data_IF_965576625721
#
_entry.id   IF_965576625721
#
_cell.length_a   1.000
_cell.length_b   1.000
_cell.length_c   1.000
_cell.angle_alpha   90.00
_cell.angle_beta   90.00
_cell.angle_gamma   90.00
#
_symmetry.space_group_name_H-M   'P 1'
#
loop_
_entity.id
_entity.type
_entity.pdbx_description
1 polymer ?
#
# COMPACT_ATOMS: atom_id res chain seq x y z
N UNK A 1 0.68 10.86 19.70
CA UNK A 1 -0.67 10.81 18.30
C UNK A 1 -0.83 8.62 18.70
N UNK A 2 -1.45 8.62 18.34
CA UNK A 2 -2.21 7.46 18.52
C UNK A 2 -2.04 7.29 16.90
N UNK A 3 -1.72 5.43 16.49
CA UNK A 3 -2.27 4.84 15.47
C UNK A 3 -2.82 3.24 15.61
N UNK A 4 -3.64 3.33 14.15
CA UNK A 4 -4.35 1.86 15.39
C UNK A 4 -3.46 1.13 13.02
N UNK A 5 -3.19 -0.44 13.67
CA UNK A 5 -2.97 -1.31 12.35
C UNK A 5 -3.59 -2.22 12.44
N UNK A 6 -3.95 -2.17 11.53
CA UNK A 6 -4.98 -3.63 10.39
C UNK A 6 -3.90 -4.63 9.58
N UNK A 7 -3.59 -5.90 9.78
CA UNK A 7 -3.46 -6.53 9.40
C UNK A 7 -4.17 -7.13 8.09
N UNK A 8 -3.42 -7.34 6.68
CA UNK A 8 -4.01 -7.52 5.71
C UNK A 8 -3.67 -9.01 5.43
N UNK A 9 -3.95 -10.24 4.68
CA UNK A 9 -3.60 -11.49 4.06
C UNK A 9 -2.60 -11.32 3.08
N UNK A 10 -1.43 -11.84 2.53
CA UNK A 10 -0.38 -11.34 1.80
C UNK A 10 -1.12 -12.10 0.35
N UNK A 11 -2.09 -13.22 0.58
CA UNK A 11 -2.78 -13.57 -0.37
C UNK A 11 -4.14 -13.15 -1.30
N UNK A 12 -4.26 -11.98 -0.06
CA UNK A 12 -5.33 -11.25 -0.67
C UNK A 12 -5.52 -10.92 -2.33
N UNK A 13 -6.23 -11.12 -2.85
CA UNK A 13 -6.66 -10.45 -4.22
C UNK A 13 -6.42 -8.39 -4.27
N UNK A 14 -6.50 -7.85 -5.48
CA UNK A 14 -6.67 -6.34 -5.02
C UNK A 14 -7.88 -5.96 -4.96
N UNK A 15 -9.27 -6.90 -5.10
CA UNK A 15 -10.09 -6.72 -4.60
C UNK A 15 -10.64 -6.48 -3.25
N UNK A 16 -10.24 -7.82 -2.54
CA UNK A 16 -10.13 -7.65 -1.24
C UNK A 16 -9.53 -6.73 -0.78
N UNK A 17 -8.23 -6.48 -0.94
CA UNK A 17 -7.66 -5.21 -0.15
C UNK A 17 -8.09 -4.34 -0.58
N UNK A 18 -8.81 -3.81 -2.01
CA UNK A 18 -9.79 -2.56 -2.01
C UNK A 18 -10.69 -2.33 -0.65
N UNK A 19 -11.49 -3.43 -0.93
CA UNK A 19 -12.41 -3.66 0.34
C UNK A 19 -12.00 -3.03 1.53
N UNK A 20 -10.81 -3.63 2.30
CA UNK A 20 -10.52 -3.56 3.68
C UNK A 20 -9.83 -2.10 3.50
N UNK A 21 -9.48 -1.70 2.30
CA UNK A 21 -9.13 -0.08 2.59
C UNK A 21 -10.01 0.76 2.73
N UNK A 22 -11.43 0.26 2.27
CA UNK A 22 -12.48 1.15 2.52
C UNK A 22 -13.44 0.90 3.57
N UNK A 23 -13.32 -0.30 4.05
CA UNK A 23 -13.78 -0.52 5.21
C UNK A 23 -12.63 -0.03 6.43
N UNK A 24 -11.66 0.23 6.43
CA UNK A 24 -10.83 0.72 7.74
C UNK A 24 -10.64 2.11 7.16
N UNK A 25 -11.18 2.83 6.39
CA UNK A 25 -10.64 3.91 5.79
C UNK A 25 -8.94 4.57 6.13
N UNK A 26 -8.29 3.64 5.93
CA UNK A 26 -6.93 3.65 6.28
C UNK A 26 -6.07 4.70 5.49
N UNK A 27 -5.03 5.49 6.33
CA UNK A 27 -4.60 6.72 5.30
C UNK A 27 -3.10 6.43 4.98
N UNK A 28 -2.45 4.80 5.92
CA UNK A 28 -1.16 4.64 5.06
C UNK A 28 -1.25 3.07 5.66
N UNK A 29 -0.45 2.60 4.15
CA UNK A 29 -0.50 1.28 3.51
C UNK A 29 1.26 1.10 4.02
N UNK A 30 1.16 -0.30 4.64
CA UNK A 30 2.85 -0.93 4.76
C UNK A 30 2.42 -2.07 3.76
N UNK A 31 3.53 -2.42 2.91
CA UNK A 31 3.65 -3.52 1.87
C UNK A 31 4.98 -3.80 1.29
N UNK A 32 5.25 -4.92 1.12
CA UNK A 32 6.70 -5.15 0.27
C UNK A 32 6.27 -5.03 -1.11
N UNK A 33 7.50 -4.86 -1.91
CA UNK A 33 7.53 -4.92 -3.50
C UNK A 33 6.99 -5.88 -3.95
N UNK A 34 6.74 -7.18 -3.37
CA UNK A 34 6.33 -8.22 -4.12
C UNK A 34 4.54 -7.63 -4.59
N UNK A 35 4.13 -7.43 -3.37
CA UNK A 35 2.51 -7.33 -3.37
C UNK A 35 2.55 -5.10 -3.75
N UNK A 36 3.12 -4.78 -3.73
CA UNK A 36 2.98 -3.34 -4.27
C UNK A 36 1.90 -2.87 -5.70
N UNK A 37 2.10 -3.93 -6.38
CA UNK A 37 1.54 -3.75 -7.89
C UNK A 37 -0.07 -4.34 -7.19
N UNK A 38 -0.35 -5.02 -6.64
CA UNK A 38 -1.63 -5.45 -6.03
C UNK A 38 -2.12 -4.07 -5.50
N UNK A 39 -1.12 -4.08 -4.45
CA UNK A 39 -2.49 -2.57 -3.80
C UNK A 39 -2.06 -1.69 -4.51
N UNK A 40 -1.14 -0.95 -5.44
CA UNK A 40 -1.50 0.19 -5.98
C UNK A 40 -2.95 -0.11 -7.23
N UNK A 41 -3.20 -1.37 -7.81
CA UNK A 41 -4.42 -1.16 -8.42
C UNK A 41 -5.95 -1.32 -7.24
N UNK A 42 -5.69 -1.38 -6.32
CA UNK A 42 -6.69 -1.57 -5.09
C UNK A 42 -6.99 -0.47 -4.73
N UNK A 43 -5.67 0.59 -4.66
CA UNK A 43 -5.67 2.10 -4.60
C UNK A 43 -6.76 2.92 -5.92
N UNK A 44 -6.99 2.02 -6.74
CA UNK A 44 -8.02 3.09 -7.95
C UNK A 44 -9.24 3.68 -7.33
N UNK A 45 -9.82 2.93 -5.93
CA UNK A 45 -11.21 3.54 -6.01
C UNK A 45 -10.79 3.64 -4.49
N UNK A 46 -9.79 3.99 -3.51
CA UNK A 46 -9.73 4.38 -2.57
C UNK A 46 -8.88 6.01 -2.34
N UNK A 47 -9.59 7.13 -1.79
CA UNK A 47 -9.44 7.95 -1.93
C UNK A 47 -8.46 8.39 -0.35
N UNK A 48 -9.05 7.59 0.14
CA UNK A 48 -8.23 8.34 1.93
C UNK A 48 -6.56 7.79 2.11
N UNK A 49 -5.96 6.55 1.18
CA UNK A 49 -5.05 6.26 1.27
C UNK A 49 -4.24 7.37 0.86
N UNK A 50 -2.96 8.01 1.08
CA UNK A 50 -2.26 8.90 0.66
C UNK A 50 -0.55 8.42 0.82
N UNK A 51 -0.53 7.82 1.80
CA UNK A 51 0.94 7.00 1.49
C UNK A 51 1.03 5.85 1.55
N UNK A 52 2.38 4.77 0.45
CA UNK A 52 2.53 3.44 1.04
C UNK A 52 3.91 3.89 1.54
N UNK A 53 4.01 2.75 2.36
CA UNK A 53 5.34 2.26 2.78
C UNK A 53 6.04 0.75 2.49
N UNK A 54 7.07 0.95 1.35
CA UNK A 54 7.41 -0.23 0.56
C UNK A 54 8.72 -0.84 1.74
N UNK A 55 8.56 -1.96 2.56
CA UNK A 55 9.20 -2.63 3.40
C UNK A 55 9.79 -3.87 2.40
N UNK A 56 11.42 -3.37 2.37
CA UNK A 56 12.08 -4.20 1.35
C UNK A 56 12.25 -4.14 0.32
N UNK A 57 12.38 -2.66 -0.46
CA UNK A 57 12.44 -2.88 -1.50
C UNK A 57 13.85 -2.66 -2.37
N UNK A 58 14.01 -3.97 -2.97
CA UNK A 58 14.74 -4.34 -3.49
C UNK A 58 15.51 -3.53 -4.43
N UNK A 59 16.75 -3.03 -4.10
CA UNK A 59 17.51 -1.95 -5.11
C UNK A 59 17.85 -1.57 -6.21
N UNK A 60 16.09 -1.48 -6.62
CA UNK A 60 16.22 -1.27 -8.29
C UNK A 60 14.74 -1.05 -9.29
N UNK A 61 14.67 -0.06 -8.33
CA UNK A 61 13.62 0.69 -9.17
C UNK A 61 13.98 2.16 -9.48
N UNK A 62 14.31 3.06 -10.49
CA UNK A 62 14.63 4.36 -10.70
C UNK A 62 13.04 5.08 -10.00
N UNK A 63 12.76 6.11 -9.38
CA UNK A 63 12.43 7.26 -8.92
C UNK A 63 10.95 8.02 -9.76
N UNK A 64 10.44 7.27 -10.41
CA UNK A 64 10.29 7.65 -12.38
C UNK A 64 8.71 7.53 -12.07
N UNK A 65 7.69 8.86 -11.62
CA UNK A 65 6.05 8.68 -11.62
C UNK A 65 5.13 7.77 -11.14
N UNK A 66 5.46 7.75 -9.49
CA UNK A 66 3.82 6.51 -9.12
C UNK A 66 3.51 8.57 -8.48
N UNK A 67 2.04 8.18 -8.29
CA UNK A 67 1.17 8.92 -8.09
C UNK A 67 1.00 9.21 -6.42
N UNK A 68 1.73 8.32 -5.78
CA UNK A 68 1.76 7.95 -4.49
C UNK A 68 3.16 8.21 -3.77
N UNK A 69 3.15 9.18 -2.39
CA UNK A 69 4.51 9.00 -2.24
C UNK A 69 5.21 7.77 -1.57
N UNK A 70 5.45 6.88 -2.17
CA UNK A 70 5.95 5.94 -1.97
C UNK A 70 7.48 6.26 -1.32
N UNK A 71 7.76 5.52 0.09
CA UNK A 71 8.53 5.69 1.09
C UNK A 71 9.07 4.32 1.35
N UNK A 72 10.35 4.32 0.54
CA UNK A 72 11.19 3.04 0.55
C UNK A 72 11.65 2.63 2.30
N UNK A 73 11.76 1.80 2.75
CA UNK A 73 11.83 1.19 4.12
C UNK A 73 13.08 0.64 4.16
N UNK A 74 14.15 0.62 4.02
CA UNK A 74 15.67 -0.34 3.87
C UNK A 74 15.64 -0.36 5.32
#
# INVERSE_FOLDING_TARGET
>A
AGGAISGASALFTDYELERQFLDSRCSIVLTDSKNLNKVLKALGKCSTVHTIICLNHGSSLSSSHLPFVIIDWT
#
